data_IF_043276532523
#
_entry.id   IF_043276532523
#
_cell.length_a   1.000
_cell.length_b   1.000
_cell.length_c   1.000
_cell.angle_alpha   90.00
_cell.angle_beta   90.00
_cell.angle_gamma   90.00
#
_symmetry.space_group_name_H-M   'P 1'
#
loop_
_entity.id
_entity.type
_entity.pdbx_description
1 polymer ?
#
# COMPACT_ATOMS: atom_id res chain seq x y z
N UNK A 1 -14.59 -16.78 17.92
CA UNK A 1 -13.31 -15.48 17.26
C UNK A 1 -14.14 -14.51 16.32
N UNK A 2 -13.91 -14.85 15.00
CA UNK A 2 -14.07 -14.24 13.63
C UNK A 2 -15.96 -13.80 13.79
N UNK A 3 -16.46 -14.51 14.81
CA UNK A 3 -17.90 -14.28 14.96
C UNK A 3 -18.44 -12.98 15.40
N UNK A 4 -17.46 -12.69 16.55
CA UNK A 4 -17.12 -11.70 17.19
C UNK A 4 -16.23 -10.60 16.67
N UNK A 5 -15.18 -10.89 15.92
CA UNK A 5 -15.01 -9.83 14.90
C UNK A 5 -15.41 -9.55 13.93
N UNK A 6 -16.27 -10.04 13.31
CA UNK A 6 -17.50 -9.72 12.71
C UNK A 6 -18.62 -8.53 13.36
N UNK A 7 -18.72 -8.95 14.52
CA UNK A 7 -19.76 -8.10 15.37
C UNK A 7 -19.12 -6.56 15.35
N UNK A 8 -18.09 -6.83 15.85
CA UNK A 8 -17.14 -5.74 16.11
C UNK A 8 -17.31 -5.00 14.81
N UNK A 9 -16.54 -5.33 13.56
CA UNK A 9 -16.64 -4.57 12.53
C UNK A 9 -17.44 -4.21 11.92
N UNK A 10 -19.18 -4.58 11.95
CA UNK A 10 -20.16 -4.05 12.21
C UNK A 10 -20.82 -3.15 12.58
N UNK A 11 -20.25 -3.20 13.98
CA UNK A 11 -20.78 -2.05 15.21
C UNK A 11 -19.48 -0.93 14.92
N UNK A 12 -18.29 -0.84 14.31
CA UNK A 12 -17.31 0.32 14.31
C UNK A 12 -17.57 0.40 12.51
N UNK A 13 -18.17 0.12 12.17
CA UNK A 13 -18.91 0.85 10.30
C UNK A 13 -19.69 1.53 10.52
N UNK A 14 -20.94 1.09 11.65
CA UNK A 14 -22.32 1.50 11.38
C UNK A 14 -21.99 3.10 12.25
N UNK A 15 -20.90 2.63 13.72
CA UNK A 15 -20.79 4.26 14.45
C UNK A 15 -19.35 5.30 13.87
N UNK A 16 -19.25 4.76 12.40
CA UNK A 16 -18.03 5.80 11.79
C UNK A 16 -16.85 5.54 12.85
N UNK A 17 -16.48 4.52 13.16
CA UNK A 17 -15.05 4.66 13.88
C UNK A 17 -14.31 4.99 12.68
N UNK A 18 -14.19 4.50 11.59
CA UNK A 18 -13.34 5.18 10.51
C UNK A 18 -12.95 6.20 10.58
N UNK A 19 -13.51 7.15 10.88
CA UNK A 19 -13.46 8.40 11.21
C UNK A 19 -12.09 8.29 11.96
N UNK A 20 -11.65 8.23 12.72
CA UNK A 20 -10.53 7.94 13.98
C UNK A 20 -9.15 7.76 12.62
N UNK A 21 -9.47 7.13 11.70
CA UNK A 21 -8.33 7.33 10.38
C UNK A 21 -7.37 8.51 10.24
N UNK A 22 -8.28 9.45 10.20
CA UNK A 22 -7.61 10.63 10.06
C UNK A 22 -6.58 11.66 11.41
N UNK A 23 -6.32 10.60 12.38
CA UNK A 23 -4.94 10.61 12.80
C UNK A 23 -4.12 9.78 12.94
N UNK A 24 -4.36 9.00 11.79
CA UNK A 24 -3.29 7.98 11.22
C UNK A 24 -2.26 8.98 10.54
N UNK A 25 -0.97 8.72 11.28
CA UNK A 25 0.38 10.01 10.25
C UNK A 25 1.44 9.19 10.05
N UNK A 26 2.17 9.44 9.42
CA UNK A 26 3.92 8.71 8.84
C UNK A 26 4.26 8.06 9.94
N UNK A 27 3.86 9.14 10.78
CA UNK A 27 4.88 8.35 12.29
C UNK A 27 4.14 7.00 12.32
N UNK A 28 3.09 6.68 12.33
CA UNK A 28 2.22 4.81 12.21
C UNK A 28 2.25 4.34 11.70
N UNK A 29 1.62 4.98 10.38
CA UNK A 29 2.04 3.99 8.95
C UNK A 29 3.34 3.53 8.41
N UNK A 30 4.15 4.26 8.24
CA UNK A 30 5.44 4.20 8.26
C UNK A 30 6.28 3.05 8.75
N UNK A 31 5.82 2.92 10.52
CA UNK A 31 6.35 1.88 11.65
C UNK A 31 5.59 0.51 11.66
N UNK A 32 4.62 0.77 11.07
CA UNK A 32 3.92 -0.53 10.58
C UNK A 32 4.27 -1.17 9.32
N UNK A 33 4.12 -0.29 8.47
CA UNK A 33 4.29 -0.69 7.26
C UNK A 33 6.43 -1.38 7.28
N UNK A 34 6.88 -0.45 7.91
CA UNK A 34 8.17 -1.08 8.16
C UNK A 34 8.37 -2.84 9.29
N UNK A 35 7.28 -2.66 9.96
CA UNK A 35 7.47 -4.20 10.91
C UNK A 35 6.48 -5.07 9.82
N UNK A 36 6.27 -5.16 8.71
CA UNK A 36 5.31 -5.69 7.84
C UNK A 36 6.08 -6.03 7.03
N UNK A 37 7.38 -5.42 6.37
CA UNK A 37 8.38 -5.74 5.14
C UNK A 37 9.21 -6.69 6.36
N UNK A 38 9.68 -6.37 7.35
CA UNK A 38 10.44 -7.31 8.11
C UNK A 38 9.82 -8.48 8.26
N UNK A 39 8.83 -8.37 8.86
CA UNK A 39 8.12 -10.17 9.05
C UNK A 39 7.97 -10.89 7.88
N UNK A 40 7.68 -10.14 6.90
CA UNK A 40 7.56 -10.87 5.12
C UNK A 40 9.10 -11.48 5.36
N UNK A 41 10.00 -10.86 5.10
CA UNK A 41 11.41 -11.31 5.16
C UNK A 41 11.69 -12.50 6.14
N UNK A 42 11.54 -12.18 7.40
CA UNK A 42 11.78 -13.36 8.73
C UNK A 42 10.54 -14.47 7.95
N UNK A 43 9.56 -14.25 7.59
CA UNK A 43 8.78 -15.25 7.07
C UNK A 43 9.20 -16.45 6.02
N UNK A 44 9.80 -15.53 5.16
CA UNK A 44 10.61 -16.29 3.74
C UNK A 44 11.64 -16.95 4.03
N UNK A 45 12.45 -16.40 5.02
CA UNK A 45 13.88 -17.12 5.68
C UNK A 45 13.47 -18.42 6.67
N UNK A 46 12.17 -17.57 7.53
CA UNK A 46 11.25 -19.56 7.77
C UNK A 46 11.11 -20.37 6.51
N UNK A 47 10.58 -19.97 5.94
CA UNK A 47 10.23 -21.16 4.76
C UNK A 47 11.41 -21.89 4.31
N UNK A 48 12.38 -21.66 4.03
CA UNK A 48 13.67 -21.67 3.51
C UNK A 48 14.06 -22.66 4.71
N UNK A 49 13.96 -22.21 5.96
CA UNK A 49 15.33 -23.17 7.17
C UNK A 49 13.71 -24.53 7.16
N UNK A 50 12.61 -24.57 6.94
CA UNK A 50 12.31 -25.78 6.93
C UNK A 50 12.10 -26.69 5.32
N UNK A 51 13.37 -26.35 4.59
CA UNK A 51 13.60 -27.05 3.28
C UNK A 51 15.17 -28.06 3.88
N UNK A 52 15.74 -27.12 4.65
CA UNK A 52 16.96 -28.36 5.25
C UNK A 52 16.76 -29.42 5.88
N UNK A 53 15.19 -29.42 6.44
CA UNK A 53 14.54 -30.73 6.98
C UNK A 53 14.78 -31.79 6.85
N UNK A 54 14.57 -31.61 5.37
CA UNK A 54 14.71 -32.80 3.78
C UNK A 54 15.58 -33.20 4.28
N UNK A 55 16.87 -32.13 3.24
CA UNK A 55 18.15 -32.45 2.78
C UNK A 55 18.85 -31.25 1.99
N UNK A 56 20.21 -31.24 2.19
CA UNK A 56 21.02 -30.01 2.37
C UNK A 56 20.89 -29.61 1.10
N UNK A 57 20.86 -30.33 0.24
CA UNK A 57 20.76 -29.93 -0.89
C UNK A 57 19.34 -29.75 -1.67
N UNK A 58 18.00 -29.96 -1.06
CA UNK A 58 17.00 -29.25 -1.30
C UNK A 58 17.02 -27.65 -0.73
N UNK A 59 17.62 -27.75 0.60
CA UNK A 59 17.52 -26.33 1.20
C UNK A 59 18.69 -25.27 0.49
N UNK A 60 19.72 -26.07 0.05
CA UNK A 60 20.59 -24.81 -0.72
C UNK A 60 19.87 -24.61 -2.44
N UNK A 61 19.06 -25.53 -3.00
CA UNK A 61 18.41 -25.58 -4.25
C UNK A 61 17.49 -23.97 -4.01
N UNK A 62 16.94 -24.51 -2.57
CA UNK A 62 15.19 -23.46 -2.59
C UNK A 62 15.52 -22.32 -2.10
N UNK A 63 17.20 -21.62 -1.21
CA UNK A 63 17.11 -20.34 -1.07
C UNK A 63 18.18 -20.01 -2.70
N UNK A 64 18.56 -20.81 -3.33
CA UNK A 64 19.02 -20.47 -5.12
C UNK A 64 17.70 -20.11 -5.88
N UNK A 65 16.93 -20.76 -6.05
CA UNK A 65 15.53 -20.48 -6.31
C UNK A 65 14.54 -19.12 -6.13
N UNK A 66 14.57 -19.24 -4.43
CA UNK A 66 14.16 -17.63 -3.71
C UNK A 66 14.30 -16.86 -4.38
N UNK A 67 15.76 -16.72 -4.23
CA UNK A 67 16.69 -15.56 -4.13
C UNK A 67 16.97 -14.84 -5.50
N UNK A 68 17.18 -16.23 -6.56
CA UNK A 68 16.91 -15.40 -7.95
C UNK A 68 15.87 -15.23 -8.36
N UNK A 69 14.39 -15.52 -7.68
CA UNK A 69 13.09 -15.34 -7.90
C UNK A 69 13.34 -14.02 -7.46
N UNK A 70 12.92 -13.91 -6.29
CA UNK A 70 12.94 -11.85 -6.10
C UNK A 70 13.82 -10.98 -6.16
N UNK A 71 15.20 -11.64 -6.92
CA UNK A 71 15.80 -10.37 -8.23
C UNK A 71 15.51 -10.27 -9.16
N UNK A 72 15.14 -11.16 -9.76
CA UNK A 72 14.37 -11.51 -10.62
C UNK A 72 13.12 -10.57 -11.13
N UNK A 73 12.52 -10.26 -9.79
CA UNK A 73 11.21 -9.63 -10.04
C UNK A 73 11.86 -8.27 -9.53
N UNK A 74 12.03 -7.62 -8.55
CA UNK A 74 12.72 -6.65 -8.41
C UNK A 74 13.80 -5.82 -9.49
N UNK A 75 14.60 -6.92 -10.46
CA UNK A 75 15.39 -6.16 -11.68
C UNK A 75 14.17 -5.66 -12.41
N UNK A 76 13.29 -6.96 -12.81
CA UNK A 76 12.03 -6.40 -14.12
C UNK A 76 10.78 -5.06 -13.58
N UNK A 77 10.85 -4.92 -12.43
CA UNK A 77 10.13 -3.92 -11.53
C UNK A 77 10.82 -2.85 -12.22
N UNK A 78 12.32 -2.17 -11.87
CA UNK A 78 12.99 -1.62 -11.99
C UNK A 78 12.97 -1.17 -13.42
N UNK A 79 12.47 -2.13 -14.32
CA UNK A 79 12.90 -1.64 -15.67
C UNK A 79 11.86 -0.25 -15.86
N UNK A 80 10.85 -0.53 -15.54
CA UNK A 80 9.65 0.26 -15.64
C UNK A 80 10.52 2.49 -15.52
N UNK A 81 11.57 2.09 -14.88
CA UNK A 81 11.83 3.79 -14.59
C UNK A 81 12.87 3.53 -15.43
N UNK A 82 13.58 2.78 -16.33
CA UNK A 82 15.04 2.91 -17.35
C UNK A 82 14.16 3.51 -18.48
N UNK A 83 15.12 4.03 -19.00
CA UNK A 83 14.80 4.66 -21.10
C UNK A 83 14.56 3.55 -21.90
N UNK A 84 14.76 2.13 -21.59
CA UNK A 84 14.62 0.85 -22.37
C UNK A 84 13.76 1.04 -23.23
N UNK A 85 13.29 1.06 -24.57
CA UNK A 85 12.33 0.62 -25.11
C UNK A 85 10.98 1.31 -24.87
N UNK A 86 10.27 1.47 -25.82
CA UNK A 86 8.80 1.71 -25.55
C UNK A 86 8.29 1.61 -23.97
N UNK A 87 7.27 2.84 -23.33
CA UNK A 87 7.07 3.02 -22.02
C UNK A 87 5.92 1.23 -21.86
N UNK A 88 4.66 1.24 -23.05
CA UNK A 88 4.26 0.35 -23.25
C UNK A 88 4.73 -1.17 -22.62
N UNK A 89 6.26 -1.82 -23.17
CA UNK A 89 6.40 -2.81 -23.40
C UNK A 89 7.25 -2.70 -21.42
N UNK A 90 7.44 -1.86 -21.25
CA UNK A 90 8.47 -1.59 -20.17
C UNK A 90 7.45 -1.80 -18.81
N UNK A 91 6.12 -1.11 -19.08
CA UNK A 91 4.89 -1.50 -18.23
C UNK A 91 4.00 -2.64 -17.95
N UNK A 92 4.16 -3.44 -19.11
CA UNK A 92 3.84 -4.89 -18.95
C UNK A 92 4.98 -5.20 -18.33
N UNK A 93 6.10 -5.62 -18.93
CA UNK A 93 6.97 -6.07 -18.14
C UNK A 93 7.08 -6.24 -16.47
N UNK A 94 6.99 -5.20 -16.22
CA UNK A 94 7.20 -4.61 -14.92
C UNK A 94 5.81 -5.29 -14.10
N UNK A 95 4.82 -4.68 -14.79
CA UNK A 95 3.47 -5.50 -14.06
C UNK A 95 3.31 -6.79 -14.10
N UNK A 96 3.54 -7.71 -14.95
CA UNK A 96 3.21 -8.95 -14.82
C UNK A 96 4.38 -9.26 -14.28
N UNK A 97 5.71 -8.51 -13.42
CA UNK A 97 7.34 -9.35 -13.23
C UNK A 97 6.87 -10.68 -12.21
N UNK A 98 5.55 -10.69 -11.19
CA UNK A 98 5.46 -11.92 -10.81
C UNK A 98 5.09 -12.80 -11.33
N UNK A 99 4.33 -13.11 -12.45
CA UNK A 99 3.86 -13.74 -12.98
C UNK A 99 4.45 -14.17 -13.87
N UNK A 100 5.48 -13.54 -14.69
CA UNK A 100 6.53 -14.05 -15.41
C UNK A 100 7.57 -14.66 -14.74
N UNK A 101 8.22 -14.71 -13.25
CA UNK A 101 9.16 -15.36 -12.41
C UNK A 101 8.49 -16.46 -11.98
N UNK A 102 7.08 -16.11 -11.56
CA UNK A 102 6.66 -17.46 -11.22
C UNK A 102 6.71 -18.83 -11.91
N UNK A 103 5.94 -18.26 -13.40
CA UNK A 103 6.11 -19.31 -14.55
C UNK A 103 7.36 -20.20 -15.11
N UNK A 104 8.27 -18.97 -14.97
CA UNK A 104 9.85 -19.12 -15.32
C UNK A 104 10.67 -20.18 -14.22
N UNK A 105 9.95 -20.04 -13.10
CA UNK A 105 10.63 -20.27 -12.15
C UNK A 105 10.09 -21.76 -11.26
N UNK A 106 8.77 -22.04 -11.76
CA UNK A 106 8.40 -23.40 -11.45
C UNK A 106 8.23 -24.10 -12.82
N UNK A 107 9.01 -23.58 -14.05
CA UNK A 107 9.58 -24.11 -15.13
C UNK A 107 10.87 -25.23 -14.92
N UNK A 108 11.70 -24.18 -14.20
CA UNK A 108 13.17 -24.39 -14.30
C UNK A 108 13.11 -25.49 -13.25
N UNK A 109 12.23 -25.35 -12.22
CA UNK A 109 12.48 -26.75 -11.04
C UNK A 109 12.46 -27.67 -11.80
N UNK A 110 11.59 -27.81 -12.99
CA UNK A 110 11.69 -29.27 -13.76
C UNK A 110 12.20 -29.61 -14.61
N UNK A 111 13.09 -28.69 -15.22
CA UNK A 111 14.37 -29.16 -16.43
C UNK A 111 14.91 -30.11 -15.87
N UNK A 112 14.72 -31.44 -16.82
CA UNK A 112 15.64 -32.75 -16.37
C UNK A 112 17.18 -32.70 -16.19
N UNK A 113 17.80 -33.43 -15.61
CA UNK A 113 18.86 -33.12 -14.85
C UNK A 113 18.93 -33.58 -13.60
N UNK A 114 20.13 -32.72 -12.75
CA UNK A 114 20.53 -32.85 -11.47
C UNK A 114 19.02 -31.93 -10.68
N UNK A 115 18.80 -31.15 -11.42
CA UNK A 115 18.03 -29.90 -10.90
C UNK A 115 16.34 -30.74 -10.29
N UNK A 116 16.12 -31.61 -11.12
CA UNK A 116 14.77 -32.54 -10.93
C UNK A 116 15.27 -33.76 -10.13
N UNK A 117 16.22 -34.03 -9.97
CA UNK A 117 17.05 -34.82 -8.55
C UNK A 117 16.72 -34.57 -7.46
N UNK A 118 16.77 -33.22 -7.19
CA UNK A 118 16.53 -32.66 -6.08
C UNK A 118 14.94 -32.33 -5.97
N UNK A 119 14.12 -33.31 -4.69
CA UNK A 119 12.85 -33.01 -4.46
C UNK A 119 12.22 -32.15 -3.33
N UNK A 120 12.28 -31.03 -4.79
CA UNK A 120 11.88 -29.43 -3.56
C UNK A 120 10.39 -29.77 -3.42
N UNK A 121 10.08 -29.40 -1.84
CA UNK A 121 8.69 -29.48 -1.64
C UNK A 121 8.02 -28.39 -2.43
N UNK A 122 6.75 -29.37 -2.85
CA UNK A 122 5.77 -28.33 -3.66
C UNK A 122 4.53 -28.08 -2.97
N UNK A 123 3.40 -27.26 -3.44
CA UNK A 123 2.46 -26.46 -2.78
C UNK A 123 1.39 -27.72 -2.06
N UNK A 124 1.12 -27.90 -0.95
CA UNK A 124 0.00 -29.30 -1.46
C UNK A 124 -1.08 -28.99 -1.85
N UNK A 125 -1.84 -29.92 -2.87
CA UNK A 125 -2.90 -29.77 -3.19
C UNK A 125 -3.90 -30.57 -2.68
N UNK A 126 -5.04 -29.86 -2.14
CA UNK A 126 -6.03 -30.72 -2.28
C UNK A 126 -7.19 -31.20 -2.54
N UNK A 127 -8.38 -31.77 -2.28
CA UNK A 127 -9.44 -32.09 -3.92
C UNK A 127 -10.09 -30.96 -3.79
N UNK A 128 -10.75 -30.65 -5.30
CA UNK A 128 -11.41 -29.93 -5.51
C UNK A 128 -12.99 -29.54 -4.57
N UNK A 129 -12.94 -27.86 -4.28
CA UNK A 129 -14.35 -27.64 -3.62
C UNK A 129 -14.28 -28.93 -2.26
N UNK A 130 -13.33 -29.18 -1.36
CA UNK A 130 -13.40 -29.99 -0.31
C UNK A 130 -12.79 -29.34 0.67
N UNK A 131 -13.01 -28.88 1.84
CA UNK A 131 -12.26 -28.77 2.93
C UNK A 131 -10.99 -29.26 3.25
N UNK A 132 -9.35 -28.81 3.88
CA UNK A 132 -8.43 -29.60 3.82
C UNK A 132 -8.33 -30.08 4.84
N UNK A 133 -9.01 -30.07 5.74
CA UNK A 133 -9.38 -31.10 6.27
C UNK A 133 -10.68 -31.85 6.37
N UNK A 134 -10.48 -33.02 6.88
CA UNK A 134 -12.07 -34.33 6.57
C UNK A 134 -13.00 -33.73 7.82
N UNK A 135 -13.55 -32.57 7.08
CA UNK A 135 -14.67 -31.80 8.20
C UNK A 135 -15.88 -31.04 6.90
N UNK A 136 -17.00 -31.36 7.59
CA UNK A 136 -18.34 -30.14 7.09
C UNK A 136 -17.55 -28.61 6.67
N UNK A 137 -18.19 -28.40 5.52
CA UNK A 137 -18.17 -26.93 5.31
C UNK A 137 -18.54 -26.15 6.25
N UNK A 138 -19.15 -26.08 7.06
CA UNK A 138 -19.62 -25.39 8.30
C UNK A 138 -19.49 -25.88 9.64
N UNK A 139 -19.25 -25.39 10.11
CA UNK A 139 -18.03 -25.31 11.76
C UNK A 139 -19.70 -25.33 12.98
N UNK A 140 -19.33 -26.28 13.86
CA UNK A 140 -20.27 -26.53 14.47
C UNK A 140 -20.30 -25.69 16.17
N UNK A 141 -20.51 -24.24 15.36
CA UNK A 141 -19.89 -23.62 16.87
C UNK A 141 -21.31 -22.94 17.59
N UNK A 142 -22.05 -23.62 17.00
CA UNK A 142 -23.64 -23.94 18.51
C UNK A 142 -23.18 -24.97 19.26
N UNK A 143 -22.49 -26.02 19.27
CA UNK A 143 -21.91 -27.15 19.91
C UNK A 143 -20.69 -26.28 21.18
N UNK A 144 -20.65 -25.41 20.77
CA UNK A 144 -19.78 -24.68 22.19
C UNK A 144 -19.99 -24.05 23.19
N UNK A 145 -19.83 -24.15 24.24
CA UNK A 145 -20.00 -24.21 25.78
C UNK A 145 -19.75 -22.41 25.76
N UNK A 146 -20.99 -21.85 26.52
CA UNK A 146 -21.12 -20.49 26.62
C UNK A 146 -19.37 -19.64 26.97
N UNK A 147 -19.04 -20.37 28.21
CA UNK A 147 -17.12 -19.84 28.43
C UNK A 147 -16.71 -19.76 27.48
N UNK A 148 -16.27 -20.75 26.66
CA UNK A 148 -15.38 -20.58 25.38
C UNK A 148 -15.93 -19.37 23.98
N UNK A 149 -17.24 -19.00 24.33
CA UNK A 149 -17.91 -17.84 23.33
C UNK A 149 -17.41 -16.91 23.99
N UNK A 150 -17.16 -16.51 25.59
CA UNK A 150 -16.99 -14.96 26.47
C UNK A 150 -15.41 -15.24 26.26
N UNK A 151 -14.56 -16.27 26.26
CA UNK A 151 -13.43 -16.14 25.95
C UNK A 151 -12.53 -15.58 24.91
N UNK A 152 -13.60 -15.91 23.94
CA UNK A 152 -13.36 -15.65 22.31
C UNK A 152 -13.40 -14.17 22.13
N UNK A 153 -14.53 -13.38 23.18
CA UNK A 153 -14.31 -11.93 22.58
C UNK A 153 -13.57 -11.54 23.07
N UNK A 154 -12.24 -11.44 23.87
CA UNK A 154 -11.05 -10.35 23.68
C UNK A 154 -10.17 -10.94 22.43
N UNK A 155 -9.68 -12.10 21.96
CA UNK A 155 -9.56 -12.26 20.78
C UNK A 155 -10.11 -11.94 19.59
N UNK A 156 -11.34 -11.79 19.77
CA UNK A 156 -12.31 -10.97 18.44
C UNK A 156 -11.84 -9.53 18.51
N UNK A 157 -11.92 -8.89 19.83
CA UNK A 157 -11.69 -7.76 19.30
C UNK A 157 -9.88 -7.31 19.25
N UNK A 158 -9.28 -7.67 19.45
CA UNK A 158 -7.87 -7.62 19.76
C UNK A 158 -7.48 -8.13 17.26
N UNK A 159 -8.28 -8.86 17.43
CA UNK A 159 -8.28 -9.02 16.00
C UNK A 159 -9.17 -7.66 15.07
N UNK A 160 -9.89 -7.49 15.58
CA UNK A 160 -10.50 -6.38 14.83
C UNK A 160 -9.70 -5.06 14.90
N UNK A 161 -9.27 -4.65 16.23
CA UNK A 161 -7.96 -3.71 16.26
C UNK A 161 -7.13 -3.70 15.10
N UNK A 162 -6.68 -4.99 15.14
CA UNK A 162 -5.64 -5.66 13.64
C UNK A 162 -6.16 -5.15 12.66
N UNK A 163 -6.96 -5.69 11.85
CA UNK A 163 -7.71 -5.09 10.47
C UNK A 163 -8.27 -3.96 10.73
N UNK A 164 -8.55 -2.95 11.41
CA UNK A 164 -9.08 -2.06 11.51
C UNK A 164 -8.20 -0.92 11.08
N UNK A 165 -6.40 -1.54 11.49
CA UNK A 165 -5.20 -0.64 11.26
C UNK A 165 -4.83 -1.30 10.05
N UNK A 166 -4.61 -2.67 9.72
CA UNK A 166 -4.28 -3.01 8.38
C UNK A 166 -5.32 -2.20 7.00
N UNK A 167 -6.50 -2.74 6.98
CA UNK A 167 -7.49 -2.54 6.09
C UNK A 167 -7.52 -1.21 6.24
N UNK A 168 -7.42 -0.17 6.59
CA UNK A 168 -7.47 1.55 6.91
C UNK A 168 -6.51 2.09 6.24
N UNK A 169 -5.15 2.08 6.69
CA UNK A 169 -3.75 2.03 6.43
C UNK A 169 -3.65 2.13 5.07
N UNK A 170 -4.01 0.36 4.48
CA UNK A 170 -4.15 -0.25 2.85
C UNK A 170 -4.89 1.02 1.99
N UNK A 171 -6.13 0.95 2.51
CA UNK A 171 -6.84 2.07 1.85
C UNK A 171 -6.63 3.24 1.53
N UNK A 172 -5.63 3.91 2.60
CA UNK A 172 -5.11 5.24 2.32
C UNK A 172 -4.23 5.68 1.77
N UNK A 173 -3.16 4.58 1.43
CA UNK A 173 -1.90 4.15 0.60
C UNK A 173 -2.71 4.08 -0.85
N UNK A 174 -3.39 3.18 -0.86
CA UNK A 174 -3.84 3.13 -2.25
C UNK A 174 -4.49 4.23 -2.95
N UNK A 175 -5.18 5.37 -2.14
CA UNK A 175 -5.83 6.52 -2.51
C UNK A 175 -4.99 7.87 -1.92
N UNK A 176 -3.76 7.73 -1.57
CA UNK A 176 -2.22 8.21 -1.33
C UNK A 176 -2.70 9.57 -2.90
N UNK A 177 -2.22 11.04 -2.26
CA UNK A 177 -1.99 12.22 -3.37
C UNK A 177 -1.42 11.69 -5.10
N UNK A 178 -0.42 11.00 -4.81
CA UNK A 178 0.00 10.82 -6.28
C UNK A 178 -0.56 9.90 -6.81
N UNK A 179 -2.24 8.97 -6.22
CA UNK A 179 -2.92 8.66 -7.24
C UNK A 179 -4.13 9.65 -7.64
N UNK A 180 -4.29 9.91 -8.97
CA UNK A 180 -5.10 10.05 -9.17
C UNK A 180 -6.87 9.53 -9.51
N UNK A 181 -6.99 9.31 -7.97
CA UNK A 181 -8.32 8.63 -8.07
C UNK A 181 -9.70 9.88 -8.16
N UNK A 182 -10.48 9.13 -9.08
CA UNK A 182 -11.71 10.38 -8.85
C UNK A 182 -13.13 10.26 -8.04
N UNK A 183 -12.76 8.66 -7.33
CA UNK A 183 -14.22 8.64 -6.50
C UNK A 183 -13.82 8.57 -5.36
N UNK A 184 -14.52 9.35 -4.32
CA UNK A 184 -14.52 9.44 -3.05
C UNK A 184 -14.48 8.58 -2.23
N UNK A 185 -13.50 8.07 -1.35
CA UNK A 185 -13.30 6.82 -0.18
C UNK A 185 -14.27 6.30 0.65
N UNK A 186 -14.45 5.04 0.57
CA UNK A 186 -15.78 4.75 1.17
C UNK A 186 -15.16 4.04 2.36
N UNK A 187 -14.60 4.19 3.25
CA UNK A 187 -14.10 3.04 4.44
C UNK A 187 -14.87 2.84 5.42
N UNK A 188 -16.03 3.23 5.58
CA UNK A 188 -16.90 2.67 6.11
C UNK A 188 -17.82 1.23 5.99
N UNK A 189 -17.80 1.41 3.97
CA UNK A 189 -18.53 0.44 3.59
C UNK A 189 -17.90 -0.65 3.49
N UNK A 190 -16.42 -0.05 3.50
CA UNK A 190 -15.18 -1.57 2.98
C UNK A 190 -15.47 -1.85 4.65
N UNK A 191 -14.98 -1.61 5.24
CA UNK A 191 -15.37 -2.21 6.78
C UNK A 191 -16.63 -3.16 6.90
N UNK A 192 -17.44 -2.71 6.77
CA UNK A 192 -18.71 -2.95 6.86
C UNK A 192 -18.58 -4.29 5.74
N UNK A 193 -18.29 -4.82 4.54
CA UNK A 193 -17.90 -5.78 4.16
C UNK A 193 -16.96 -6.76 4.76
N UNK A 194 -15.90 -6.13 4.97
CA UNK A 194 -14.81 -6.91 5.81
C UNK A 194 -15.48 -7.44 6.96
N UNK A 195 -16.52 -6.65 7.91
CA UNK A 195 -17.37 -7.69 8.43
C UNK A 195 -18.08 -8.74 8.07
N UNK A 196 -18.53 -8.78 7.08
CA UNK A 196 -19.82 -9.73 6.08
C UNK A 196 -18.52 -10.59 5.65
N UNK A 197 -16.99 -10.72 5.17
CA UNK A 197 -16.32 -11.89 4.85
C UNK A 197 -15.65 -12.73 5.43
N UNK A 198 -15.60 -11.75 6.90
CA UNK A 198 -15.02 -12.42 8.24
C UNK A 198 -15.88 -12.67 8.94
N UNK A 199 -17.48 -12.90 8.91
CA UNK A 199 -18.71 -13.14 9.68
C UNK A 199 -18.66 -14.46 8.77
N UNK A 200 -18.79 -14.46 7.22
CA UNK A 200 -18.79 -16.07 6.58
C UNK A 200 -17.64 -17.18 6.83
N UNK A 201 -16.77 -16.13 6.85
CA UNK A 201 -15.18 -17.15 7.31
C UNK A 201 -15.43 -17.77 8.27
N UNK A 202 -15.94 -17.22 9.87
CA UNK A 202 -16.62 -17.56 11.04
C UNK A 202 -17.06 -19.11 10.87
N UNK A 203 -18.46 -18.67 10.12
CA UNK A 203 -19.46 -20.07 9.73
C UNK A 203 -18.37 -21.07 9.07
N UNK A 204 -18.22 -20.80 8.08
CA UNK A 204 -17.07 -22.19 6.97
C UNK A 204 -15.82 -22.39 7.74
N UNK A 205 -15.20 -22.08 9.02
CA UNK A 205 -14.04 -22.19 9.85
C UNK A 205 -12.77 -21.63 8.61
N UNK A 206 -13.07 -20.90 7.50
CA UNK A 206 -11.57 -20.26 6.88
C UNK A 206 -11.04 -19.39 7.86
N UNK A 207 -9.67 -19.06 7.25
CA UNK A 207 -9.09 -18.20 7.95
C UNK A 207 -9.56 -16.51 7.55
N UNK A 208 -9.10 -15.62 8.59
CA UNK A 208 -10.29 -14.37 8.07
C UNK A 208 -9.56 -13.75 6.88
N UNK A 209 -10.13 -13.24 6.06
CA UNK A 209 -9.49 -12.43 4.85
C UNK A 209 -9.46 -10.79 5.60
N UNK A 210 -7.96 -10.36 4.72
CA UNK A 210 -7.91 -8.84 4.61
C UNK A 210 -6.95 -9.00 3.96
N UNK A 211 -6.93 -7.78 3.34
CA UNK A 211 -6.21 -6.93 2.34
C UNK A 211 -4.96 -6.41 3.35
N UNK A 212 -3.59 -6.61 2.72
CA UNK A 212 -2.60 -6.34 3.27
C UNK A 212 -2.28 -4.84 3.02
N UNK A 213 -1.46 -4.24 3.52
CA UNK A 213 -0.78 -2.91 3.44
C UNK A 213 -0.25 -2.30 2.02
N UNK A 214 0.73 -3.42 1.75
CA UNK A 214 0.93 -3.42 0.47
C UNK A 214 0.34 -3.94 -1.26
N UNK A 215 -0.70 -4.71 -0.25
CA UNK A 215 -1.31 -5.06 -1.83
C UNK A 215 -2.08 -4.11 -2.81
N UNK A 216 -3.05 -3.11 -1.92
CA UNK A 216 -3.78 -2.02 -2.81
C UNK A 216 -3.48 -1.18 -2.88
N UNK A 217 -1.51 -0.57 -2.51
CA UNK A 217 -1.31 0.60 -3.36
C UNK A 217 -0.54 -0.09 -4.73
N UNK A 218 -0.14 -1.17 -4.44
CA UNK A 218 0.14 -1.96 -5.88
C UNK A 218 -0.63 -1.95 -7.11
N UNK A 219 -1.61 -2.60 -6.63
CA UNK A 219 -3.53 -2.49 -7.73
C UNK A 219 -3.46 -1.60 -8.22
N UNK A 220 -3.53 0.11 -7.17
CA UNK A 220 -3.72 1.49 -7.87
C UNK A 220 -2.74 1.51 -8.71
N UNK A 221 -1.61 1.23 -8.47
CA UNK A 221 -0.18 1.57 -9.31
C UNK A 221 -0.17 1.26 -10.76
N UNK A 222 -0.58 -0.33 -10.31
CA UNK A 222 -0.74 -1.14 -12.03
C UNK A 222 -1.84 -0.61 -12.99
N UNK A 223 -3.21 0.11 -12.23
CA UNK A 223 -4.25 0.76 -13.09
C UNK A 223 -3.93 1.81 -13.17
N UNK A 224 -2.90 2.62 -12.80
CA UNK A 224 -2.37 4.08 -13.19
C UNK A 224 -2.17 4.29 -14.36
N UNK A 225 -2.58 5.22 -15.17
CA UNK A 225 -2.47 5.57 -17.10
C UNK A 225 -1.03 6.23 -16.80
N UNK A 226 -0.26 5.81 -16.95
CA UNK A 226 1.26 6.46 -17.08
C UNK A 226 1.35 7.18 -18.65
N UNK A 227 1.65 8.71 -18.93
CA UNK A 227 2.25 9.18 -20.45
C UNK A 227 3.06 9.78 -20.11
N UNK A 228 3.69 10.39 -21.15
CA UNK A 228 5.35 11.18 -21.10
C UNK A 228 4.71 13.05 -21.45
N UNK A 229 4.80 13.62 -20.72
CA UNK A 229 5.08 15.34 -20.43
C UNK A 229 6.19 15.95 -20.18
N UNK A 230 6.40 16.94 -20.99
CA UNK A 230 7.30 17.63 -21.20
C UNK A 230 7.72 18.51 -19.74
N UNK A 231 8.86 18.10 -19.49
CA UNK A 231 9.52 18.80 -17.71
C UNK A 231 8.83 19.94 -17.37
N UNK A 232 8.98 20.91 -18.48
CA UNK A 232 8.27 22.09 -17.95
C UNK A 232 6.38 22.49 -17.58
N UNK A 233 5.84 21.27 -17.97
CA UNK A 233 4.62 21.45 -17.76
C UNK A 233 4.41 20.87 -16.27
N UNK A 234 3.64 21.94 -15.13
CA UNK A 234 3.73 21.86 -13.90
C UNK A 234 2.88 20.36 -13.54
N UNK A 235 3.65 19.60 -12.34
CA UNK A 235 3.25 18.31 -11.65
C UNK A 235 3.18 18.51 -10.18
N UNK A 236 1.66 18.33 -9.66
CA UNK A 236 1.64 17.68 -8.31
C UNK A 236 1.74 16.28 -7.91
N UNK A 237 3.23 15.93 -7.10
CA UNK A 237 3.29 14.68 -6.60
C UNK A 237 3.75 13.81 -7.77
N UNK A 238 3.77 14.03 -8.85
CA UNK A 238 4.09 13.11 -10.35
C UNK A 238 2.64 12.73 -11.28
N UNK A 239 1.67 13.68 -10.55
CA UNK A 239 -0.07 13.85 -11.20
C UNK A 239 -0.14 15.10 -11.92
N UNK A 240 -0.32 14.85 -13.61
CA UNK A 240 -0.54 16.06 -14.51
C UNK A 240 -2.32 15.83 -14.70
N UNK A 241 -3.14 16.94 -14.83
CA UNK A 241 -4.38 17.14 -15.03
C UNK A 241 -4.38 16.49 -16.69
N UNK A 242 -5.16 15.68 -17.04
CA UNK A 242 -4.92 15.11 -18.29
C UNK A 242 -5.54 16.61 -19.94
N UNK A 243 -6.09 17.34 -19.26
CA UNK A 243 -6.17 18.57 -20.12
C UNK A 243 -4.55 19.14 -20.39
N UNK A 244 -3.96 19.47 -19.70
CA UNK A 244 -2.73 19.67 -19.67
C UNK A 244 -2.05 18.50 -20.30
N UNK A 245 -1.82 17.44 -20.38
CA UNK A 245 -1.22 16.05 -21.07
C UNK A 245 -1.20 16.43 -22.65
N UNK A 246 -3.21 17.03 -23.07
CA UNK A 246 -3.92 16.78 -24.02
C UNK A 246 -2.81 18.14 -25.20
N UNK A 247 -2.99 18.79 -23.72
CA UNK A 247 -2.02 20.46 -24.80
C UNK A 247 -0.70 20.67 -24.92
N UNK A 248 -0.31 19.49 -24.00
CA UNK A 248 1.53 19.53 -24.53
C UNK A 248 1.52 18.54 -25.41
N UNK A 249 0.75 16.94 -25.60
CA UNK A 249 1.14 16.35 -27.18
C UNK A 249 0.42 17.18 -27.90
N UNK A 250 -0.27 17.60 -28.14
CA UNK A 250 -0.83 18.68 -29.28
C UNK A 250 0.69 20.05 -29.72
N UNK A 251 1.11 20.25 -28.62
CA UNK A 251 2.15 21.33 -28.75
C UNK A 251 3.57 20.74 -29.58
N UNK A 252 3.83 19.44 -28.89
CA UNK A 252 4.61 18.35 -29.66
C UNK A 252 4.74 18.14 -31.08
N UNK A 253 3.46 17.50 -31.29
CA UNK A 253 3.14 17.42 -32.45
C UNK A 253 3.25 18.52 -33.10
N UNK A 254 3.04 19.75 -33.12
CA UNK A 254 3.29 20.93 -33.89
C UNK A 254 4.66 21.25 -34.34
N UNK A 255 5.11 21.20 -32.88
CA UNK A 255 6.88 21.10 -32.84
C UNK A 255 7.02 20.13 -34.02
N UNK A 256 6.85 19.07 -34.02
CA UNK A 256 7.32 17.94 -34.88
C UNK A 256 7.37 18.22 -35.90
N UNK A 257 6.28 18.30 -36.73
CA UNK A 257 5.53 18.49 -38.07
C UNK A 257 5.60 19.90 -38.33
N UNK A 258 6.12 20.72 -37.75
CA UNK A 258 7.02 22.29 -38.35
C UNK A 258 8.33 22.22 -38.83
N UNK A 259 8.74 20.78 -39.03
CA UNK A 259 9.91 20.58 -39.49
C UNK A 259 11.45 21.64 -39.23
N UNK A 260 11.24 22.29 -38.12
CA UNK A 260 12.26 23.31 -37.50
C UNK A 260 13.37 22.81 -36.82
N UNK A 261 13.98 21.80 -37.43
CA UNK A 261 15.08 21.26 -36.34
C UNK A 261 16.39 22.23 -36.38
N UNK A 262 16.25 23.21 -36.56
CA UNK A 262 17.44 24.16 -36.59
C UNK A 262 17.39 25.90 -35.90
N UNK A 263 17.62 26.16 -35.21
CA UNK A 263 18.32 27.67 -34.95
C UNK A 263 17.98 28.33 -33.70
N UNK A 264 17.13 27.96 -33.00
CA UNK A 264 16.30 28.66 -31.69
C UNK A 264 16.26 27.70 -30.62
N UNK A 265 16.54 27.95 -29.82
CA UNK A 265 16.84 27.69 -28.17
C UNK A 265 15.35 27.24 -27.68
N UNK A 266 14.95 27.67 -28.15
CA UNK A 266 13.45 28.00 -28.01
C UNK A 266 12.32 26.38 -28.72
N UNK A 267 12.92 26.11 -29.90
CA UNK A 267 12.15 25.04 -30.61
C UNK A 267 12.89 23.48 -30.51
N UNK A 268 13.71 23.41 -29.62
CA UNK A 268 14.20 21.92 -28.81
C UNK A 268 12.97 21.32 -28.15
N UNK A 269 13.13 20.02 -27.96
CA UNK A 269 11.74 19.23 -27.70
C UNK A 269 12.20 19.50 -26.19
N UNK A 270 11.48 20.04 -25.20
CA UNK A 270 11.88 19.53 -24.01
C UNK A 270 12.19 18.25 -23.74
N UNK A 271 13.21 18.08 -22.24
CA UNK A 271 13.24 17.03 -21.92
C UNK A 271 11.78 15.92 -21.65
N UNK A 272 11.26 14.68 -21.39
CA UNK A 272 10.27 14.27 -20.65
C UNK A 272 10.22 13.77 -19.52
N UNK A 273 9.19 14.12 -18.85
CA UNK A 273 8.93 13.47 -17.31
C UNK A 273 7.57 12.12 -17.74
N UNK A 274 8.38 11.32 -16.75
CA UNK A 274 6.86 10.41 -16.90
C UNK A 274 5.82 10.96 -15.30
N UNK A 275 4.65 10.82 -16.09
CA UNK A 275 3.40 10.98 -14.83
C UNK A 275 2.14 10.74 -14.88
N UNK A 276 1.88 10.57 -13.95
CA UNK A 276 0.10 9.84 -13.89
C UNK A 276 -0.84 10.51 -14.12
N UNK A 277 -1.80 10.57 -14.72
CA UNK A 277 -3.14 11.26 -15.50
C UNK A 277 -4.12 10.87 -14.85
N UNK A 278 -4.46 9.77 -14.56
CA UNK A 278 -5.54 9.09 -14.05
C UNK A 278 -5.35 7.43 -13.85
N UNK A 279 -6.49 7.06 -12.62
CA UNK A 279 -6.10 5.77 -12.52
C UNK A 279 -7.47 5.11 -12.62
N UNK A 280 -7.29 3.63 -14.09
CA UNK A 280 -8.23 3.17 -14.73
C UNK A 280 -9.53 2.05 -13.40
N UNK A 281 -10.73 2.16 -13.74
CA UNK A 281 -11.65 1.19 -12.90
C UNK A 281 -11.45 -0.21 -12.35
N UNK A 282 -11.06 0.17 -11.22
CA UNK A 282 -10.96 -1.39 -10.48
C UNK A 282 -11.69 -1.97 -10.23
N UNK A 283 -13.21 -1.86 -10.43
CA UNK A 283 -14.15 -3.05 -10.56
C UNK A 283 -13.79 -4.08 -11.29
N UNK A 284 -13.89 -3.81 -12.64
CA UNK A 284 -13.46 -5.32 -13.28
C UNK A 284 -12.35 -6.18 -13.23
N UNK A 285 -11.39 -5.15 -12.48
CA UNK A 285 -10.49 -6.17 -12.10
C UNK A 285 -10.15 -6.98 -10.24
N UNK A 286 -10.84 -6.24 -10.18
CA UNK A 286 -11.14 -7.51 -8.48
C UNK A 286 -12.42 -8.21 -8.76
N UNK A 287 -13.33 -8.05 -9.73
CA UNK A 287 -14.55 -9.05 -10.24
C UNK A 287 -13.45 -10.09 -10.68
N UNK A 288 -12.16 -9.47 -12.20
CA UNK A 288 -11.68 -10.53 -12.63
C UNK A 288 -10.43 -11.42 -11.67
N UNK A 289 -9.59 -10.88 -10.56
CA UNK A 289 -9.10 -11.35 -9.38
C UNK A 289 -10.17 -12.28 -8.80
N UNK A 290 -11.27 -11.98 -8.37
CA UNK A 290 -12.56 -12.80 -7.45
C UNK A 290 -12.49 -14.24 -8.56
N UNK A 291 -12.70 -13.76 -9.70
CA UNK A 291 -13.29 -15.04 -11.15
C UNK A 291 -11.80 -16.28 -11.07
N UNK A 292 -10.84 -15.73 -11.11
CA UNK A 292 -9.68 -16.39 -10.93
C UNK A 292 -9.28 -17.18 -9.75
N UNK A 293 -9.53 -16.08 -8.87
CA UNK A 293 -9.50 -17.30 -7.53
C UNK A 293 -10.18 -18.00 -7.40
N UNK A 294 -11.94 -18.11 -7.60
CA UNK A 294 -12.85 -18.89 -7.91
C UNK A 294 -12.26 -20.45 -8.88
N UNK A 295 -11.76 -20.08 -10.00
CA UNK A 295 -10.75 -20.42 -10.69
C UNK A 295 -9.53 -21.41 -10.50
N UNK A 296 -9.13 -21.35 -9.47
CA UNK A 296 -8.12 -21.95 -9.08
C UNK A 296 -8.58 -23.80 -8.04
N UNK A 297 -10.07 -23.13 -7.68
CA UNK A 297 -10.46 -24.35 -6.73
C UNK A 297 -11.11 -25.64 -7.65
N UNK A 298 -10.77 -25.37 -8.95
CA UNK A 298 -10.87 -26.42 -10.33
C UNK A 298 -9.72 -26.94 -10.19
N UNK A 299 -10.15 -28.62 -10.78
CA UNK A 299 -8.66 -29.73 -10.49
C UNK A 299 -7.70 -29.15 -11.28
N UNK A 300 -7.83 -28.89 -12.79
CA UNK A 300 -7.07 -28.04 -13.89
C UNK A 300 -5.83 -27.28 -12.91
N UNK A 301 -6.42 -26.50 -12.46
CA UNK A 301 -5.88 -25.44 -11.69
C UNK A 301 -5.36 -25.12 -10.52
N UNK A 302 -5.72 -26.52 -10.05
CA UNK A 302 -5.31 -27.01 -8.71
C UNK A 302 -4.45 -27.23 -8.59
N UNK A 303 -4.06 -28.48 -9.66
CA UNK A 303 -3.21 -29.28 -10.47
C UNK A 303 -1.60 -28.16 -10.62
N UNK A 304 -1.89 -27.34 -11.58
CA UNK A 304 -0.79 -26.30 -12.08
C UNK A 304 -0.49 -25.88 -10.78
N UNK A 305 -1.00 -25.38 -9.82
CA UNK A 305 -0.78 -24.77 -8.17
C UNK A 305 -0.06 -25.46 -7.99
N UNK A 306 0.05 -27.14 -8.38
CA UNK A 306 0.92 -28.25 -6.82
C UNK A 306 1.84 -28.51 -7.70
N UNK A 307 2.48 -27.98 -9.03
CA UNK A 307 3.68 -28.21 -9.72
C UNK A 307 4.64 -26.89 -8.88
N UNK A 308 3.99 -26.11 -8.49
CA UNK A 308 4.81 -24.66 -7.96
C UNK A 308 6.20 -25.08 -6.59
N UNK A 309 6.88 -24.97 -6.44
CA UNK A 309 7.42 -25.26 -5.54
C UNK A 309 7.63 -24.01 -4.14
N UNK A 310 7.48 -24.86 -3.10
CA UNK A 310 7.16 -23.70 -2.08
C UNK A 310 8.28 -22.59 -1.86
N UNK A 311 9.62 -22.87 -2.66
CA UNK A 311 10.61 -21.91 -2.54
C UNK A 311 10.64 -20.61 -3.55
N UNK A 312 8.98 -20.38 -4.11
CA UNK A 312 8.55 -19.45 -4.73
C UNK A 312 8.29 -18.11 -3.91
N UNK A 313 7.59 -18.96 -3.17
CA UNK A 313 6.64 -18.30 -1.67
C UNK A 313 7.55 -17.66 -0.95
N UNK A 314 8.78 -18.14 -0.36
CA UNK A 314 9.99 -17.55 0.15
C UNK A 314 9.98 -16.54 -0.63
N UNK A 315 10.45 -16.73 -2.03
CA UNK A 315 10.96 -15.59 -3.07
C UNK A 315 10.06 -14.17 -3.05
N UNK A 316 8.78 -14.49 -2.87
CA UNK A 316 7.67 -13.47 -2.94
C UNK A 316 7.85 -13.03 -1.90
N UNK A 317 7.86 -13.43 -0.48
CA UNK A 317 8.12 -12.93 1.03
C UNK A 317 8.79 -11.67 0.98
N UNK A 318 10.33 -12.70 0.54
CA UNK A 318 11.59 -11.77 0.78
C UNK A 318 11.71 -10.36 -0.27
N UNK A 319 10.76 -10.80 -1.62
CA UNK A 319 11.07 -9.38 -2.09
C UNK A 319 10.02 -8.12 -2.22
N UNK A 320 8.48 -8.92 -1.58
CA UNK A 320 8.04 -8.08 -1.60
C UNK A 320 8.37 -7.10 0.33
N UNK A 321 8.48 -8.09 1.51
CA UNK A 321 8.85 -7.44 2.44
C UNK A 321 10.48 -6.64 1.79
N UNK A 322 11.61 -6.88 1.26
CA UNK A 322 12.32 -6.06 0.64
C UNK A 322 11.68 -4.66 -0.05
N UNK A 323 11.04 -4.62 -0.47
CA UNK A 323 10.23 -3.37 -1.38
C UNK A 323 9.73 -2.53 -0.44
N UNK A 324 9.02 -3.21 0.43
CA UNK A 324 8.34 -2.48 1.47
C UNK A 324 9.21 -1.87 2.74
N UNK A 325 10.25 -2.26 2.65
CA UNK A 325 11.69 -1.68 3.53
C UNK A 325 12.27 -0.57 2.95
N UNK A 326 13.06 -0.66 1.48
CA UNK A 326 13.06 0.03 0.66
C UNK A 326 12.77 1.35 0.16
N UNK A 327 11.70 1.38 0.41
CA UNK A 327 10.56 2.43 -0.30
C UNK A 327 9.80 3.43 1.09
N UNK A 328 10.29 2.90 2.39
CA UNK A 328 9.77 3.43 3.64
C UNK A 328 10.95 4.54 4.07
N UNK A 329 9.74 5.36 4.80
CA UNK A 329 10.41 7.27 5.26
C UNK A 329 11.05 6.27 6.35
N UNK A 330 10.96 5.63 7.28
CA UNK A 330 12.02 5.61 8.17
C UNK A 330 13.61 5.33 7.76
N UNK A 331 13.85 4.11 6.57
CA UNK A 331 14.93 3.89 5.60
C UNK A 331 15.09 5.36 5.09
N UNK A 332 14.31 5.99 4.64
CA UNK A 332 14.62 7.23 3.94
C UNK A 332 15.52 7.98 4.90
N UNK A 333 14.82 8.40 5.83
CA UNK A 333 15.35 9.29 6.57
C UNK A 333 16.43 8.90 7.46
N UNK A 334 16.89 7.52 7.94
CA UNK A 334 17.69 7.16 8.04
C UNK A 334 19.36 7.56 7.43
N UNK A 335 18.71 7.06 5.97
CA UNK A 335 20.01 7.21 4.97
C UNK A 335 20.36 8.52 4.72
N UNK A 336 19.39 9.27 4.50
CA UNK A 336 19.65 11.14 4.87
C UNK A 336 20.28 11.38 5.99
N UNK A 337 20.30 10.55 7.52
CA UNK A 337 21.39 10.90 8.55
C UNK A 337 22.84 10.06 8.19
N UNK A 338 22.94 9.09 7.72
CA UNK A 338 24.33 8.80 7.63
C UNK A 338 24.87 9.30 6.08
N UNK A 339 23.83 9.98 5.02
CA UNK A 339 24.77 10.40 3.89
C UNK A 339 25.36 11.14 3.87
N UNK A 340 26.54 11.62 2.82
CA UNK A 340 26.93 12.25 2.77
C UNK A 340 26.19 14.22 2.40
N UNK A 341 26.84 15.13 3.24
CA UNK A 341 26.18 16.16 2.74
C UNK A 341 26.25 16.46 1.59
N UNK A 342 27.39 16.92 1.35
CA UNK A 342 27.66 17.20 -0.18
C UNK A 342 27.27 16.32 -1.24
N UNK A 343 26.92 14.99 -1.36
CA UNK A 343 26.18 14.64 -2.28
C UNK A 343 24.22 14.65 -1.61
N UNK A 344 24.17 15.41 -0.97
CA UNK A 344 22.48 15.70 -0.30
C UNK A 344 22.50 16.81 -1.68
N UNK A 345 20.98 16.33 -2.32
CA UNK A 345 20.70 17.05 -2.99
C UNK A 345 20.06 19.01 -2.38
N UNK A 346 20.39 20.20 -2.29
CA UNK A 346 20.29 21.58 -1.83
C UNK A 346 18.71 21.61 -1.58
N UNK A 347 17.87 21.27 -2.41
CA UNK A 347 16.45 20.96 -2.35
C UNK A 347 15.70 20.20 -1.38
N UNK A 348 16.58 19.30 -1.12
CA UNK A 348 15.85 18.26 -0.23
C UNK A 348 15.15 18.75 0.81
N UNK A 349 14.05 18.40 1.25
CA UNK A 349 12.93 18.64 2.59
C UNK A 349 13.57 18.59 3.95
N UNK A 350 14.39 17.70 4.04
CA UNK A 350 14.61 17.41 5.54
C UNK A 350 16.54 17.95 5.80
N UNK A 351 16.70 19.09 5.02
CA UNK A 351 17.95 20.32 5.08
C UNK A 351 17.57 21.26 5.68
N UNK A 352 15.90 21.84 5.87
CA UNK A 352 15.68 22.79 6.44
C UNK A 352 14.96 22.13 8.14
N UNK A 353 15.31 20.84 8.59
CA UNK A 353 15.55 20.36 10.23
C UNK A 353 17.07 20.10 10.42
N UNK A 354 16.84 20.44 11.57
CA UNK A 354 18.05 19.73 12.80
C UNK A 354 17.97 18.50 12.79
N UNK A 355 19.64 18.09 12.13
CA UNK A 355 19.58 16.18 12.04
C UNK A 355 19.05 15.64 13.68
N UNK A 356 18.90 16.47 14.88
CA UNK A 356 19.13 15.65 15.97
C UNK A 356 17.17 15.83 16.44
N UNK A 357 16.58 16.73 15.66
CA UNK A 357 15.35 16.18 15.59
C UNK A 357 14.66 15.35 14.66
N UNK A 358 15.63 14.83 13.85
CA UNK A 358 15.11 13.55 12.51
C UNK A 358 15.46 12.78 13.16
N UNK A 359 16.71 12.39 14.15
CA UNK A 359 17.01 11.68 14.67
C UNK A 359 16.32 10.82 16.06
N UNK A 360 15.50 12.13 16.38
CA UNK A 360 14.91 11.81 17.66
C UNK A 360 13.17 11.63 17.11
N UNK A 361 12.82 11.55 15.93
CA UNK A 361 11.24 11.18 15.29
C UNK A 361 11.72 9.58 14.65
N UNK A 362 13.14 9.36 14.06
CA UNK A 362 12.82 8.04 13.67
C UNK A 362 13.74 7.28 14.77
N UNK A 363 14.02 7.58 16.18
CA UNK A 363 14.19 6.89 17.18
C UNK A 363 12.92 6.25 18.13
N UNK A 364 12.29 7.05 18.13
CA UNK A 364 10.46 6.60 18.14
C UNK A 364 10.39 5.44 17.31
N UNK A 365 10.26 5.45 16.27
CA UNK A 365 9.84 5.01 14.97
C UNK A 365 10.56 3.50 15.53
N UNK A 366 11.99 3.38 15.83
CA UNK A 366 12.63 2.57 16.01
C UNK A 366 12.23 1.76 16.56
N UNK A 367 12.46 2.65 18.21
CA UNK A 367 11.83 1.68 19.36
C UNK A 367 10.35 1.12 19.12
N UNK A 368 9.30 1.94 18.94
CA UNK A 368 8.30 1.20 18.70
C UNK A 368 8.52 -0.09 17.94
N UNK A 369 9.13 -0.23 16.30
CA UNK A 369 9.17 -1.28 16.41
C UNK A 369 9.85 -1.96 16.44
N UNK A 370 11.05 -2.20 17.59
CA UNK A 370 12.02 -3.00 18.59
C UNK A 370 10.80 -3.53 19.07
N UNK A 371 10.15 -2.89 19.73
CA UNK A 371 8.86 -3.33 20.91
C UNK A 371 7.65 -4.59 19.88
N UNK A 372 7.16 -4.04 18.59
CA UNK A 372 6.43 -5.06 17.94
C UNK A 372 6.91 -6.01 18.03
N UNK A 373 8.48 -6.53 17.25
CA UNK A 373 9.35 -7.10 17.09
C UNK A 373 9.13 -8.16 18.01
N UNK A 374 9.60 -7.65 19.35
CA UNK A 374 9.76 -8.43 20.31
C UNK A 374 8.52 -9.29 20.63
N UNK A 375 7.29 -8.36 21.20
CA UNK A 375 6.16 -8.93 21.18
C UNK A 375 6.05 -9.92 20.36
N UNK A 376 5.79 -9.69 18.86
CA UNK A 376 5.54 -10.47 17.66
C UNK A 376 6.37 -12.04 18.00
N UNK A 377 7.51 -12.15 18.98
CA UNK A 377 8.10 -13.27 18.72
C UNK A 377 7.53 -14.16 20.13
N UNK A 378 6.83 -13.69 20.57
CA UNK A 378 6.04 -14.18 22.12
C UNK A 378 5.10 -15.14 21.74
N UNK A 379 4.59 -15.31 23.11
CA UNK A 379 2.96 -16.15 23.14
C UNK A 379 2.06 -14.70 23.00
N UNK A 380 2.00 -13.57 23.39
CA UNK A 380 1.50 -12.56 23.34
C UNK A 380 1.38 -11.46 21.68
N UNK A 381 1.97 -12.33 20.77
CA UNK A 381 1.83 -11.70 19.42
C UNK A 381 0.72 -11.04 19.33
N UNK A 382 -0.76 -11.76 19.44
CA UNK A 382 -2.05 -11.14 19.17
C UNK A 382 -2.08 -9.81 19.82
N UNK A 383 -0.85 -9.34 20.43
CA UNK A 383 -1.37 -8.16 21.33
C UNK A 383 -0.42 -7.14 20.48
N UNK A 384 0.49 -7.55 19.46
CA UNK A 384 1.18 -6.24 18.77
C UNK A 384 0.56 -4.90 17.76
N UNK A 385 -0.47 -4.86 17.55
CA UNK A 385 -1.31 -4.14 16.90
C UNK A 385 -2.08 -2.96 18.08
N UNK A 386 -2.15 -3.50 19.61
CA UNK A 386 -1.96 -2.03 20.43
C UNK A 386 -0.75 -1.56 20.85
N UNK A 387 0.20 -2.11 20.04
CA UNK A 387 1.60 -1.35 20.20
C UNK A 387 1.30 0.23 19.37
N UNK A 388 0.96 -0.43 17.97
CA UNK A 388 0.42 0.50 17.06
C UNK A 388 -0.11 1.83 17.31
N UNK A 389 -1.55 1.25 17.48
CA UNK A 389 -2.64 1.74 17.90
C UNK A 389 -2.32 2.68 19.09
N UNK A 390 -1.18 2.60 20.24
CA UNK A 390 -0.84 3.27 21.60
C UNK A 390 0.05 4.62 21.18
N UNK A 391 0.60 4.25 19.64
CA UNK A 391 1.05 5.05 19.47
C UNK A 391 0.84 6.43 18.66
N UNK A 392 -0.67 6.42 18.06
CA UNK A 392 -1.29 7.18 18.05
C UNK A 392 -1.69 8.58 18.55
N UNK A 393 -2.37 8.41 20.13
CA UNK A 393 -2.14 9.04 21.44
C UNK A 393 -0.94 9.49 21.56
N UNK A 394 0.19 8.72 21.56
CA UNK A 394 1.14 9.44 22.42
C UNK A 394 1.62 10.39 21.27
N UNK A 395 1.91 10.31 20.03
CA UNK A 395 2.18 11.51 18.99
C UNK A 395 0.99 12.33 18.86
N UNK A 396 -0.56 12.44 19.42
CA UNK A 396 -1.06 13.62 19.35
C UNK A 396 -0.99 13.85 20.54
N UNK A 397 -0.15 13.73 21.91
CA UNK A 397 -0.59 14.12 23.07
C UNK A 397 1.34 14.85 23.14
N UNK A 398 1.95 13.68 23.04
CA UNK A 398 3.65 14.07 23.05
C UNK A 398 4.37 14.76 21.94
N UNK A 399 3.45 14.43 20.74
CA UNK A 399 4.47 14.85 19.58
C UNK A 399 4.27 16.91 19.52
N UNK A 400 3.48 17.13 19.64
CA UNK A 400 3.91 19.06 20.22
C UNK A 400 4.25 19.53 21.41
N UNK A 401 4.91 18.32 21.88
CA UNK A 401 5.81 18.96 22.86
C UNK A 401 7.11 18.67 22.82
N UNK A 402 7.81 17.70 21.60
CA UNK A 402 9.18 17.79 21.10
C UNK A 402 9.36 18.34 20.05
N UNK A 403 8.60 18.06 19.00
CA UNK A 403 8.26 18.72 18.15
C UNK A 403 7.54 20.26 17.58
N UNK A 404 8.10 21.52 16.60
CA UNK A 404 7.87 22.13 16.25
C UNK A 404 6.04 21.81 15.21
N UNK A 405 5.36 22.49 14.82
CA UNK A 405 4.43 22.05 14.01
C UNK A 405 4.89 22.27 12.71
N UNK A 406 5.95 23.54 12.30
CA UNK A 406 6.65 23.24 10.90
C UNK A 406 7.32 21.81 10.76
N UNK A 407 8.75 21.25 11.92
CA UNK A 407 9.58 19.96 11.98
C UNK A 407 8.21 19.17 11.73
N UNK A 408 7.20 18.73 12.54
CA UNK A 408 6.17 17.95 12.26
C UNK A 408 5.54 17.82 10.71
N UNK A 409 5.46 19.41 9.96
CA UNK A 409 4.44 19.07 8.64
C UNK A 409 5.63 18.32 7.58
N UNK A 410 6.95 18.32 8.13
CA UNK A 410 7.94 17.79 7.07
C UNK A 410 8.00 16.09 7.77
N UNK A 411 8.20 15.89 8.35
CA UNK A 411 8.53 14.99 9.01
C UNK A 411 7.60 13.54 9.25
N UNK A 412 6.59 14.12 9.74
CA UNK A 412 5.19 13.38 9.99
C UNK A 412 3.91 14.10 9.09
N UNK A 413 3.62 13.71 7.91
CA UNK A 413 2.68 13.95 7.43
C UNK A 413 1.45 13.56 7.53
N UNK A 414 -0.38 13.31 7.38
CA UNK A 414 -1.33 12.75 7.62
C UNK A 414 -1.17 11.67 6.32
N UNK A 415 -1.24 10.45 6.61
CA UNK A 415 -1.47 9.38 5.56
C UNK A 415 -2.50 9.62 4.69
N UNK A 416 -4.00 10.00 5.30
CA UNK A 416 -4.91 10.81 4.10
C UNK A 416 -4.50 12.13 3.93
N UNK A 417 -3.48 12.00 3.03
CA UNK A 417 -2.91 13.00 2.39
C UNK A 417 -3.57 13.83 0.89
N UNK A 418 -4.65 13.06 0.49
CA UNK A 418 -5.26 13.19 -0.70
C UNK A 418 -6.89 14.10 0.19
N UNK A 419 -6.88 15.29 -0.79
CA UNK A 419 -8.13 16.07 -0.04
C UNK A 419 -9.50 15.61 -0.50
N UNK A 420 -9.90 14.49 -1.04
CA UNK A 420 -11.01 13.89 -0.96
C UNK A 420 -11.23 13.09 0.16
N UNK A 421 -9.85 12.35 0.28
CA UNK A 421 -10.05 11.47 1.36
C UNK A 421 -9.84 11.71 2.46
N UNK A 422 -9.03 13.04 2.91
CA UNK A 422 -9.74 13.62 4.06
C UNK A 422 -10.73 14.11 4.39
N UNK A 423 -11.23 14.76 3.37
CA UNK A 423 -12.97 15.50 3.39
C UNK A 423 -14.19 14.10 3.88
N UNK A 424 -13.82 12.77 3.14
CA UNK A 424 -14.64 11.54 3.18
C UNK A 424 -14.18 11.13 4.91
N UNK A 425 -13.36 11.21 6.16
CA UNK A 425 -13.26 10.78 7.51
C UNK A 425 -13.07 12.23 7.83
N UNK A 426 -13.74 13.30 7.53
CA UNK A 426 -14.27 14.81 8.51
C UNK A 426 -12.76 15.06 8.77
N UNK A 427 -11.83 14.98 8.30
CA UNK A 427 -10.46 15.70 8.53
C UNK A 427 -10.71 17.27 8.59
N UNK A 428 -9.86 17.69 8.80
CA UNK A 428 -8.95 18.96 9.10
C UNK A 428 -8.54 19.63 7.26
N UNK A 429 -8.90 20.52 6.66
CA UNK A 429 -8.51 20.55 5.62
C UNK A 429 -7.40 21.19 5.36
N UNK A 430 -6.75 21.95 6.39
CA UNK A 430 -5.15 23.01 6.42
C UNK A 430 -4.42 21.85 6.53
N UNK A 431 -4.73 20.92 6.95
CA UNK A 431 -3.86 19.64 6.90
C UNK A 431 -2.85 19.49 5.98
N UNK A 432 -4.00 19.16 4.61
CA UNK A 432 -3.77 18.22 3.42
C UNK A 432 -3.51 19.69 2.91
N UNK A 433 -3.77 21.09 2.67
CA UNK A 433 -3.81 22.27 1.97
C UNK A 433 -2.08 23.03 2.21
N UNK A 434 -1.86 23.07 3.19
CA UNK A 434 -0.71 23.74 3.30
C UNK A 434 -0.78 24.80 3.23
N UNK A 435 -0.42 26.03 4.26
CA UNK A 435 -0.65 27.74 4.27
C UNK A 435 0.41 27.51 2.87
N UNK A 436 -0.27 28.39 1.76
CA UNK A 436 0.22 28.49 0.71
C UNK A 436 -0.25 28.06 -0.64
N UNK A 437 -1.22 26.87 -0.76
CA UNK A 437 -1.90 26.91 -2.00
C UNK A 437 -3.17 26.75 -2.27
N UNK A 438 -3.01 28.05 -2.91
CA UNK A 438 -4.31 28.60 -3.87
C UNK A 438 -4.67 27.73 -4.29
N UNK A 439 -5.82 26.86 -4.30
CA UNK A 439 -6.44 25.58 -4.84
C UNK A 439 -7.34 26.09 -5.85
N UNK A 440 -6.43 25.74 -7.19
CA UNK A 440 -7.42 25.93 -8.28
C UNK A 440 -8.69 26.23 -8.62
N UNK A 441 -9.47 27.10 -8.52
CA UNK A 441 -10.90 27.29 -8.62
C UNK A 441 -11.92 25.63 -9.21
N UNK A 442 -11.51 24.83 -10.24
CA UNK A 442 -11.94 24.29 -11.02
C UNK A 442 -11.65 22.61 -10.99
N UNK A 443 -11.71 22.15 -9.73
CA UNK A 443 -11.88 20.96 -9.29
C UNK A 443 -13.62 20.50 -9.39
N UNK A 444 -13.96 19.70 -10.17
CA UNK A 444 -15.15 19.14 -10.56
C UNK A 444 -16.36 18.48 -9.15
N UNK A 445 -14.69 17.91 -9.03
CA UNK A 445 -15.39 16.95 -7.97
C UNK A 445 -15.73 17.86 -6.81
N UNK A 446 -14.53 18.78 -6.09
CA UNK A 446 -15.19 20.03 -5.04
C UNK A 446 -16.38 20.70 -5.13
N UNK A 447 -16.78 20.94 -6.45
CA UNK A 447 -17.82 22.22 -6.90
C UNK A 447 -18.94 21.34 -6.66
N UNK A 448 -18.93 19.52 -6.96
CA UNK A 448 -20.12 18.78 -6.57
C UNK A 448 -20.17 18.20 -4.77
N UNK A 449 -19.44 18.34 -4.21
CA UNK A 449 -19.63 18.53 -3.26
C UNK A 449 -20.10 19.36 -2.21
N UNK A 450 -19.93 21.18 -2.78
CA UNK A 450 -20.81 22.23 -2.33
C UNK A 450 -19.44 22.98 -1.22
N UNK A 451 -18.52 22.50 -1.32
CA UNK A 451 -17.47 22.82 -0.70
C UNK A 451 -16.40 23.99 -1.36
N UNK A 452 -16.96 24.75 -2.58
CA UNK A 452 -15.88 25.87 -2.77
C UNK A 452 -16.22 26.85 -2.07
N UNK A 453 -17.47 26.84 -1.38
CA UNK A 453 -18.04 28.26 -0.83
C UNK A 453 -17.35 28.43 0.98
N UNK A 454 -16.42 27.09 1.28
CA UNK A 454 -15.96 26.96 2.67
C UNK A 454 -14.55 27.21 2.01
N UNK A 455 -14.14 26.76 0.97
CA UNK A 455 -12.54 27.30 0.73
C UNK A 455 -12.00 28.47 0.76
N UNK A 456 -13.02 29.39 0.44
CA UNK A 456 -12.71 30.77 -0.39
C UNK A 456 -13.20 31.57 0.57
N UNK A 457 -12.67 32.26 1.73
CA UNK A 457 -12.89 32.95 3.25
C UNK A 457 -13.08 34.34 2.23
N UNK A 458 -12.20 34.79 1.39
CA UNK A 458 -13.00 36.17 0.07
C UNK A 458 -14.46 36.16 0.14
N UNK A 459 -14.90 35.33 -0.46
CA UNK A 459 -16.36 35.42 -0.97
C UNK A 459 -17.22 36.10 0.18
N UNK A 460 -16.73 34.99 1.46
CA UNK A 460 -18.11 35.05 2.97
C UNK A 460 -17.67 36.89 3.26
N UNK A 461 -16.41 37.60 3.06
CA UNK A 461 -16.09 39.30 3.79
C UNK A 461 -17.21 39.90 2.42
N UNK A 462 -16.86 39.64 1.22
CA UNK A 462 -18.14 40.67 0.17
C UNK A 462 -19.45 40.34 0.34
N UNK A 463 -19.92 38.97 0.39
CA UNK A 463 -21.31 38.80 1.14
C UNK A 463 -22.20 39.38 2.62
N UNK A 464 -20.88 39.37 3.51
CA UNK A 464 -21.06 40.38 4.61
C UNK A 464 -21.10 41.99 4.27
N UNK A 465 -20.06 42.15 3.09
CA UNK A 465 -20.17 43.76 2.93
C UNK A 465 -21.58 44.55 2.57
N UNK A 466 -22.07 43.45 1.48
CA UNK A 466 -23.46 43.77 0.86
C UNK A 466 -24.48 43.46 1.75
N UNK A 467 -24.64 42.55 2.66
CA UNK A 467 -25.46 42.70 3.47
C UNK A 467 -25.55 43.77 4.92
N UNK A 468 -24.49 44.71 5.08
CA UNK A 468 -24.08 45.80 5.67
C UNK A 468 -24.79 47.00 5.32
N UNK A 469 -24.92 46.92 3.67
CA UNK A 469 -25.28 48.02 2.45
C UNK A 469 -27.11 48.25 2.57
N UNK A 470 -27.43 47.20 2.80
CA UNK A 470 -28.91 47.21 2.70
C UNK A 470 -30.05 47.08 3.99
N UNK A 471 -28.91 47.18 5.25
CA UNK A 471 -29.58 47.42 6.88
C UNK A 471 -29.52 49.07 6.81
#
# INVERSE_FOLDING_TARGET
>A
MLIWAAIFHFLMAIFNFCDFTRFITDMTSETFGFYVGVIYIQKGIELLTREFSHSATDGWLSVVVAISFALTVYWVEKIRSRGFGPLWARRILADYAFVIATVFFTGFVHIPGYLKSADLVKLPITQSWKPTINRDWVVDFWNLEARWVFIALPFGFLLTLLFYFDHNVSSLMAQARHFPVEKPAGFHWDFFLLGVTTFISGILGLPAPNGLVPQAPVHTESLSVLQHVSSDVPDRDGVVHPDLVKHDQERRRRIKDSGETGGSVDNQLPACKIVRTEVAEQRLSHLGIGLLTLGTMTRPLLVALGTMPRALFAGIFIGVGWSSIEDNGIIGKTLYLIRDPEMTPPNHPLNALRKITILKFIGIQWFTFAIMVAISQTIAAIGFPLVIIALIPFRYYYGPRWFTPAELSLLDSPTANALGVMVSIGGDLSRVTGEGLEVAPDTGFLGSLGLNDKLNPASQSDADLDRRKTE
#
